data_IF_004861270353
#
_entry.id   IF_004861270353
#
_cell.length_a   1.000
_cell.length_b   1.000
_cell.length_c   1.000
_cell.angle_alpha   90.00
_cell.angle_beta   90.00
_cell.angle_gamma   90.00
#
_symmetry.space_group_name_H-M   'P 1'
#
loop_
_entity.id
_entity.type
_entity.pdbx_description
1 polymer ?
#
# COMPACT_ATOMS: atom_id res chain seq x y z
N UNK A 1 -0.59 -18.07 -11.31
CA UNK A 1 -1.76 -16.95 -12.13
C UNK A 1 -2.57 -17.26 -11.61
N UNK A 2 -3.23 -16.21 -11.03
CA UNK A 2 -4.28 -15.92 -10.61
C UNK A 2 -5.74 -15.37 -11.54
N UNK A 3 -5.14 -14.85 -12.53
CA UNK A 3 -5.94 -15.15 -13.81
C UNK A 3 -6.76 -16.40 -14.39
N UNK A 4 -5.93 -17.82 -14.30
CA UNK A 4 -6.31 -18.74 -14.44
C UNK A 4 -6.84 -19.87 -13.05
N UNK A 5 -8.04 -19.78 -13.67
CA UNK A 5 -8.92 -20.52 -12.28
C UNK A 5 -8.26 -22.07 -11.80
N UNK A 6 -7.70 -22.83 -12.75
CA UNK A 6 -7.36 -23.93 -12.41
C UNK A 6 -5.83 -24.27 -12.26
N UNK A 7 -5.12 -23.35 -12.66
CA UNK A 7 -3.72 -23.19 -11.98
C UNK A 7 -4.44 -22.85 -10.32
N UNK A 8 -5.07 -21.45 -10.44
CA UNK A 8 -5.20 -20.81 -8.94
C UNK A 8 -5.61 -22.15 -7.74
N UNK A 9 -6.82 -22.73 -8.19
CA UNK A 9 -7.28 -24.32 -7.38
C UNK A 9 -5.87 -25.02 -7.23
N UNK A 10 -5.46 -25.57 -8.06
CA UNK A 10 -4.06 -26.49 -7.77
C UNK A 10 -3.06 -25.89 -7.06
N UNK A 11 -2.68 -24.83 -6.96
CA UNK A 11 -1.67 -23.99 -6.24
C UNK A 11 -2.42 -23.70 -4.49
N UNK A 12 -3.54 -23.87 -4.23
CA UNK A 12 -4.39 -22.99 -2.90
C UNK A 12 -4.97 -25.08 -2.39
N UNK A 13 -4.50 -25.72 -2.87
CA UNK A 13 -5.25 -27.06 -2.46
C UNK A 13 -4.46 -27.20 -1.25
N UNK A 14 -5.46 -27.84 0.01
CA UNK A 14 -4.76 -28.47 1.17
C UNK A 14 -4.56 -26.64 1.80
N UNK A 15 -4.60 -25.32 1.34
CA UNK A 15 -4.33 -24.28 2.22
C UNK A 15 -5.20 -23.86 3.19
N UNK A 16 -4.73 -23.48 3.92
CA UNK A 16 -5.45 -23.24 5.27
C UNK A 16 -5.52 -21.31 5.66
N UNK A 17 -4.97 -20.62 4.19
CA UNK A 17 -5.04 -19.30 4.20
C UNK A 17 -4.54 -18.90 2.72
N UNK A 18 -5.43 -17.87 2.06
CA UNK A 18 -4.75 -18.01 0.93
C UNK A 18 -4.57 -16.30 1.18
N UNK A 19 -3.45 -15.63 1.22
CA UNK A 19 -2.62 -13.88 1.16
C UNK A 19 -2.46 -13.82 -0.27
N UNK A 20 -3.19 -12.92 -0.51
CA UNK A 20 -3.78 -12.18 -1.82
C UNK A 20 -2.46 -10.98 -1.93
N UNK A 21 -1.68 -11.21 -2.38
CA UNK A 21 -0.71 -9.92 -2.56
C UNK A 21 -0.25 -9.94 -4.04
N UNK A 22 -1.43 -9.70 -5.05
CA UNK A 22 -1.12 -9.78 -6.25
C UNK A 22 -1.53 -8.23 -6.67
N UNK A 23 -0.49 -7.94 -7.83
CA UNK A 23 -0.80 -6.51 -8.07
C UNK A 23 -0.52 -6.38 -9.36
N UNK A 24 -1.46 -6.36 -10.43
CA UNK A 24 -1.03 -6.27 -11.82
C UNK A 24 -0.52 -5.13 -12.32
N UNK A 25 -0.03 -4.43 -13.38
CA UNK A 25 0.03 -3.53 -14.15
C UNK A 25 -1.18 -2.21 -13.86
N UNK A 26 -1.05 -1.37 -13.33
CA UNK A 26 -2.15 -0.25 -12.89
C UNK A 26 -2.93 0.26 -14.04
N UNK A 27 -2.91 -0.20 -15.48
CA UNK A 27 -3.37 0.60 -16.54
C UNK A 27 -4.20 -0.78 -17.07
N UNK A 28 -3.80 -2.16 -16.36
CA UNK A 28 -4.78 -3.23 -16.65
C UNK A 28 -5.79 -3.64 -15.83
N UNK A 29 -5.97 -2.85 -14.42
CA UNK A 29 -6.55 -3.30 -13.25
C UNK A 29 -8.15 -3.33 -13.32
N UNK A 30 -8.61 -2.58 -14.56
CA UNK A 30 -10.10 -2.65 -14.59
C UNK A 30 -10.70 -3.95 -15.61
N UNK A 31 -9.35 -4.11 -16.48
CA UNK A 31 -9.84 -5.73 -17.18
C UNK A 31 -9.09 -6.90 -15.95
N UNK A 32 -8.26 -7.33 -15.02
CA UNK A 32 -7.38 -8.21 -14.80
C UNK A 32 -8.14 -8.27 -13.10
N UNK A 33 -8.17 -6.96 -12.62
CA UNK A 33 -8.58 -7.28 -11.46
C UNK A 33 -10.12 -8.32 -10.99
N UNK A 34 -11.40 -8.22 -12.19
CA UNK A 34 -12.98 -8.53 -11.56
C UNK A 34 -12.58 -9.99 -12.03
N UNK A 35 -11.49 -10.54 -12.93
CA UNK A 35 -11.58 -12.20 -13.06
C UNK A 35 -10.39 -12.65 -12.04
N UNK A 36 -9.68 -12.25 -11.47
CA UNK A 36 -8.56 -12.33 -10.31
C UNK A 36 -9.48 -12.69 -9.36
N UNK A 37 -10.48 -11.05 -8.90
CA UNK A 37 -11.18 -11.89 -7.69
C UNK A 37 -12.12 -12.35 -7.43
N UNK A 38 -12.59 -12.38 -8.60
CA UNK A 38 -13.71 -14.02 -8.74
C UNK A 38 -12.81 -15.26 -8.77
N UNK A 39 -11.92 -15.77 -8.84
CA UNK A 39 -11.07 -16.94 -9.12
C UNK A 39 -10.59 -16.82 -7.34
N UNK A 40 -10.34 -15.97 -7.14
CA UNK A 40 -9.72 -15.60 -5.24
C UNK A 40 -10.64 -16.93 -4.77
N UNK A 41 -11.87 -15.53 -4.64
CA UNK A 41 -13.05 -16.22 -3.99
C UNK A 41 -13.58 -17.44 -4.19
N UNK A 42 -12.89 -18.05 -5.53
CA UNK A 42 -13.85 -19.35 -5.85
C UNK A 42 -13.10 -20.53 -5.45
N UNK A 43 -11.71 -19.99 -5.33
CA UNK A 43 -10.29 -20.73 -4.62
C UNK A 43 -10.31 -20.82 -3.13
N UNK A 44 -10.83 -20.12 -2.62
CA UNK A 44 -11.36 -19.58 -1.20
C UNK A 44 -12.35 -20.57 -0.30
N UNK A 45 -13.94 -20.53 -1.67
CA UNK A 45 -14.89 -21.49 -1.39
C UNK A 45 -14.50 -22.75 -1.63
N UNK A 46 -13.83 -23.53 -2.79
CA UNK A 46 -13.56 -24.68 -3.04
C UNK A 46 -12.41 -25.55 -1.77
N UNK A 47 -11.28 -24.55 -1.34
CA UNK A 47 -10.97 -25.02 -0.33
C UNK A 47 -11.18 -24.65 1.37
N UNK A 48 -11.78 -23.90 1.33
CA UNK A 48 -12.50 -23.35 2.86
C UNK A 48 -11.32 -22.66 3.32
N UNK A 49 -10.20 -22.02 2.92
CA UNK A 49 -9.32 -21.33 3.41
C UNK A 49 -10.23 -20.07 3.55
N UNK A 50 -9.00 -19.27 4.39
CA UNK A 50 -9.10 -17.98 4.90
C UNK A 50 -8.49 -17.29 4.03
N UNK A 51 -9.65 -16.31 2.57
CA UNK A 51 -8.98 -15.07 1.90
C UNK A 51 -8.68 -13.75 2.74
N UNK A 52 -7.24 -13.62 2.80
CA UNK A 52 -6.58 -12.50 3.45
C UNK A 52 -6.13 -11.25 1.89
N UNK A 53 -6.76 -10.38 1.84
CA UNK A 53 -6.18 -9.78 0.32
C UNK A 53 -5.53 -8.23 0.80
N UNK A 54 -4.43 -8.42 0.79
CA UNK A 54 -3.61 -6.61 0.40
C UNK A 54 -4.15 -6.10 -0.34
N UNK A 55 -4.64 -4.64 0.15
CA UNK A 55 -5.16 -3.78 -0.52
C UNK A 55 -4.46 -2.24 0.22
N UNK A 56 -5.31 -1.57 -0.52
CA UNK A 56 -5.04 0.10 -0.21
C UNK A 56 -6.03 1.05 -0.46
N UNK A 57 -5.74 2.18 0.34
CA UNK A 57 -7.11 3.46 0.79
C UNK A 57 -7.77 3.80 -0.01
N UNK A 58 -7.44 3.76 -1.56
CA UNK A 58 -8.15 3.93 -3.25
C UNK A 58 -9.14 3.91 -3.34
N UNK A 59 -9.97 2.73 -2.41
CA UNK A 59 -11.48 2.72 -2.25
C UNK A 59 -12.37 3.73 -1.60
N UNK A 60 -11.28 4.48 -0.60
CA UNK A 60 -12.12 5.98 0.05
C UNK A 60 -12.48 6.87 -1.02
N UNK A 61 -11.77 7.21 -1.92
CA UNK A 61 -11.14 7.98 -2.07
C UNK A 61 -10.98 9.45 -1.68
N UNK A 62 -11.19 10.32 -2.49
CA UNK A 62 -10.31 11.58 -1.46
C UNK A 62 -11.37 12.15 -0.26
N UNK A 63 -11.07 11.63 0.78
CA UNK A 63 -11.88 12.46 2.09
C UNK A 63 -11.12 13.50 2.46
N UNK A 64 -12.31 13.67 3.60
CA UNK A 64 -11.66 15.10 4.61
C UNK A 64 -11.46 14.54 5.89
N UNK A 65 -10.16 14.28 6.70
CA UNK A 65 -9.67 14.23 7.47
C UNK A 65 -9.27 12.79 7.81
N UNK A 66 -8.71 12.16 8.79
CA UNK A 66 -8.46 10.32 8.55
C UNK A 66 -9.19 9.54 8.34
N UNK A 67 -8.90 8.68 7.43
CA UNK A 67 -9.62 7.40 6.98
C UNK A 67 -9.53 6.71 8.14
N UNK A 68 -10.82 5.79 8.33
CA UNK A 68 -10.81 5.18 9.39
C UNK A 68 -11.28 3.34 8.28
N UNK A 69 -11.05 2.07 9.42
CA UNK A 69 -11.93 1.10 8.66
C UNK A 69 -13.42 1.32 8.02
N UNK A 70 -14.04 2.41 9.00
CA UNK A 70 -15.21 2.43 8.74
C UNK A 70 -15.63 3.73 7.53
N UNK A 71 -14.70 4.57 7.38
CA UNK A 71 -15.14 5.24 6.35
C UNK A 71 -15.61 4.58 5.03
N UNK A 72 -16.66 5.16 4.76
CA UNK A 72 -17.35 4.97 3.17
C UNK A 72 -16.01 4.51 2.27
N UNK A 73 -16.82 3.87 1.05
CA UNK A 73 -15.64 3.51 -0.22
C UNK A 73 -16.60 4.29 -1.06
N UNK A 74 -16.27 5.64 -1.34
CA UNK A 74 -17.31 6.55 -2.56
C UNK A 74 -15.89 7.22 -3.57
N UNK A 75 -14.79 5.96 -3.53
CA UNK A 75 -13.85 6.53 -4.80
C UNK A 75 -14.35 6.74 -5.79
N UNK A 76 -14.18 7.93 -6.34
CA UNK A 76 -13.97 8.63 -7.89
C UNK A 76 -13.17 8.49 -8.81
N UNK A 77 -12.19 7.44 -8.45
CA UNK A 77 -10.87 7.43 -9.56
C UNK A 77 -11.54 5.83 -9.89
N UNK A 78 -10.96 5.41 -11.17
CA UNK A 78 -11.16 4.55 -11.79
C UNK A 78 -10.26 3.47 -10.91
N UNK A 79 -9.13 3.69 -10.46
CA UNK A 79 -8.70 1.80 -9.48
C UNK A 79 -9.25 2.09 -8.23
N UNK A 80 -9.67 3.14 -7.50
CA UNK A 80 -10.20 3.00 -6.14
C UNK A 80 -11.82 2.71 -6.48
N UNK A 81 -12.51 3.08 -7.65
CA UNK A 81 -13.95 1.84 -7.87
C UNK A 81 -13.59 0.18 -7.86
N UNK A 82 -12.30 -0.21 -8.49
CA UNK A 82 -11.92 -1.31 -8.82
C UNK A 82 -11.78 -2.11 -7.59
N UNK A 83 -10.51 -1.32 -6.17
CA UNK A 83 -10.98 -1.86 -5.06
C UNK A 83 -11.74 -2.02 -3.95
N UNK A 84 -12.58 -1.29 -4.74
CA UNK A 84 -13.91 -0.96 -3.51
C UNK A 84 -14.78 -1.99 -3.89
N UNK A 85 -15.05 -2.77 -5.14
CA UNK A 85 -15.83 -3.74 -5.16
C UNK A 85 -15.09 -4.61 -5.26
N UNK A 86 -13.79 -5.08 -5.47
CA UNK A 86 -12.96 -6.10 -5.17
C UNK A 86 -13.44 -6.52 -3.65
N UNK A 87 -13.68 -5.49 -2.72
CA UNK A 87 -14.10 -5.70 -1.25
C UNK A 87 -15.25 -6.13 -1.09
N UNK A 88 -15.95 -4.99 -1.81
CA UNK A 88 -17.65 -5.36 -1.46
C UNK A 88 -18.21 -6.59 -2.14
N UNK A 89 -17.41 -7.10 -3.31
CA UNK A 89 -17.43 -9.13 -3.91
C UNK A 89 -17.25 -9.93 -2.69
N UNK A 90 -15.79 -9.52 -2.02
CA UNK A 90 -15.73 -10.68 -1.15
C UNK A 90 -16.40 -10.58 -0.11
N UNK A 91 -16.35 -9.45 0.59
CA UNK A 91 -17.36 -9.22 1.69
C UNK A 91 -18.77 -10.02 1.52
N UNK A 92 -19.33 -9.55 0.37
CA UNK A 92 -20.96 -10.50 -0.10
C UNK A 92 -20.54 -11.98 0.04
N UNK A 93 -19.63 -12.30 -0.36
CA UNK A 93 -19.28 -13.71 -0.17
C UNK A 93 -18.50 -14.63 1.14
N UNK A 94 -18.73 -13.97 2.31
CA UNK A 94 -17.68 -13.77 3.39
C UNK A 94 -19.60 -13.77 4.34
N UNK A 95 -20.18 -12.43 3.82
CA UNK A 95 -21.82 -12.53 4.55
C UNK A 95 -22.42 -13.28 4.20
N UNK A 96 -22.81 -14.21 2.99
CA UNK A 96 -23.64 -15.46 2.66
C UNK A 96 -23.02 -16.77 2.94
N UNK A 97 -21.74 -16.64 4.06
CA UNK A 97 -21.46 -18.01 4.09
C UNK A 97 -20.41 -18.54 3.81
N UNK A 98 -19.82 -18.51 2.23
CA UNK A 98 -19.04 -19.04 1.17
C UNK A 98 -17.64 -19.16 1.56
N UNK A 99 -17.46 -17.84 2.05
CA UNK A 99 -15.69 -18.06 2.46
C UNK A 99 -16.05 -17.46 3.98
N UNK A 100 -14.34 -17.54 4.39
CA UNK A 100 -13.87 -16.65 5.40
C UNK A 100 -12.49 -15.43 4.59
N UNK A 101 -13.53 -14.20 4.80
CA UNK A 101 -12.34 -12.93 3.96
C UNK A 101 -12.04 -12.35 5.51
N UNK A 102 -11.18 -11.19 5.05
CA UNK A 102 -10.70 -10.05 5.37
C UNK A 102 -9.89 -9.67 4.68
N UNK A 103 -9.26 -8.17 4.75
CA UNK A 103 -9.03 -7.10 4.10
C UNK A 103 -7.76 -6.49 4.86
N UNK A 104 -6.77 -6.31 3.95
CA UNK A 104 -5.56 -5.84 4.71
C UNK A 104 -5.30 -4.53 4.28
N UNK A 105 -5.68 -2.90 4.42
CA UNK A 105 -5.48 -1.77 3.55
C UNK A 105 -4.39 -1.22 4.05
N UNK A 106 -2.94 -0.70 3.48
CA UNK A 106 -1.79 -0.28 3.88
C UNK A 106 -2.21 1.33 2.90
N UNK A 107 -1.65 2.35 3.39
CA UNK A 107 -0.91 3.23 2.45
C UNK A 107 0.18 2.89 1.98
N UNK A 108 1.07 4.05 1.29
CA UNK A 108 1.68 3.67 0.43
C UNK A 108 2.97 3.63 1.13
N UNK A 109 3.95 2.58 0.72
CA UNK A 109 5.09 2.02 1.29
C UNK A 109 6.00 2.62 1.21
N UNK A 110 6.69 2.36 2.59
CA UNK A 110 7.87 2.34 2.58
C UNK A 110 8.96 0.81 3.32
N UNK A 111 10.10 1.12 3.35
CA UNK A 111 10.60 0.03 4.10
C UNK A 111 11.72 -0.94 2.84
N UNK A 112 11.44 -2.22 2.81
CA UNK A 112 12.04 -3.35 2.04
C UNK A 112 11.96 -2.83 0.90
N UNK A 113 13.00 -3.08 0.04
CA UNK A 113 13.08 -2.40 -1.66
C UNK A 113 12.33 -3.19 -2.36
N UNK A 114 11.03 -2.58 -3.31
CA UNK A 114 10.46 -3.21 -3.83
C UNK A 114 10.25 -2.29 -5.15
N UNK A 115 9.93 -2.18 -6.50
CA UNK A 115 9.95 -1.56 -7.42
C UNK A 115 8.74 -0.65 -6.77
N UNK A 116 8.03 -0.97 -5.95
CA UNK A 116 6.21 -0.44 -5.81
C UNK A 116 6.43 0.47 -4.46
N UNK A 117 7.76 0.52 -4.24
CA UNK A 117 7.46 1.47 -2.98
C UNK A 117 8.13 3.21 -3.70
N UNK A 118 7.21 4.36 -2.83
CA UNK A 118 7.55 5.75 -3.24
C UNK A 118 8.86 6.52 -3.37
N UNK A 119 9.76 5.70 -2.50
CA UNK A 119 11.06 6.27 -2.29
C UNK A 119 11.96 4.70 -2.58
N UNK A 120 11.86 3.83 -3.07
CA UNK A 120 12.85 3.11 -3.30
C UNK A 120 13.81 3.20 -4.55
N UNK A 121 14.02 2.44 -5.61
CA UNK A 121 15.26 2.34 -6.40
C UNK A 121 15.11 3.33 -7.74
N UNK A 122 14.25 4.31 -7.77
CA UNK A 122 14.27 5.87 -8.32
C UNK A 122 14.74 6.75 -7.50
N UNK A 123 14.74 6.43 -6.55
CA UNK A 123 15.11 8.00 -5.38
C UNK A 123 16.20 7.77 -4.81
N UNK A 124 16.70 6.38 -4.59
CA UNK A 124 18.09 5.88 -3.64
C UNK A 124 19.11 6.60 -4.32
N UNK A 125 19.49 5.88 -5.17
CA UNK A 125 20.50 5.97 -6.72
C UNK A 125 21.07 7.39 -6.98
N UNK A 126 20.08 8.01 -6.81
CA UNK A 126 19.77 9.74 -6.98
C UNK A 126 20.30 10.42 -6.28
N UNK A 127 19.53 10.45 -5.03
CA UNK A 127 19.84 11.07 -3.51
C UNK A 127 21.38 11.05 -2.88
N UNK A 128 21.94 9.61 -3.15
CA UNK A 128 23.31 9.38 -2.98
C UNK A 128 24.29 9.55 -3.38
N UNK A 129 23.98 9.92 -5.25
CA UNK A 129 24.56 10.67 -6.14
C UNK A 129 24.75 12.08 -5.99
N UNK A 130 23.70 12.69 -4.97
CA UNK A 130 23.72 14.40 -5.10
C UNK A 130 23.04 14.88 -6.10
N UNK A 131 22.15 14.19 -6.76
CA UNK A 131 21.58 14.49 -7.88
C UNK A 131 20.02 14.96 -7.54
N UNK A 132 19.31 15.60 -8.40
CA UNK A 132 17.28 16.29 -7.95
C UNK A 132 16.90 14.83 -8.19
N UNK A 133 15.65 15.00 -7.62
CA UNK A 133 14.65 13.71 -7.35
C UNK A 133 13.57 14.36 -7.48
N UNK A 134 12.59 13.49 -8.24
CA UNK A 134 11.38 13.84 -8.67
C UNK A 134 10.49 13.23 -8.21
N UNK A 135 9.24 13.45 -7.37
CA UNK A 135 8.40 13.47 -6.48
C UNK A 135 7.45 13.70 -7.37
N UNK A 136 5.77 13.04 -7.03
CA UNK A 136 4.52 13.21 -7.32
C UNK A 136 3.72 14.13 -6.40
N UNK A 137 2.90 15.71 -6.98
CA UNK A 137 2.25 16.03 -6.34
C UNK A 137 2.96 16.91 -5.52
N UNK A 138 2.12 17.81 -4.65
CA UNK A 138 2.86 18.71 -3.17
C UNK A 138 3.89 18.22 -2.63
N UNK A 139 4.59 18.11 -1.60
CA UNK A 139 5.48 17.62 -1.00
C UNK A 139 5.46 17.51 0.52
N UNK A 140 4.50 18.80 0.62
CA UNK A 140 4.28 19.42 2.22
C UNK A 140 2.87 18.82 2.56
N UNK A 141 2.25 17.88 2.24
CA UNK A 141 1.02 17.70 2.84
C UNK A 141 1.50 16.53 3.82
N UNK A 142 0.47 15.96 5.01
CA UNK A 142 0.72 14.88 5.70
C UNK A 142 0.19 13.42 5.24
N UNK A 143 1.05 12.77 5.25
CA UNK A 143 0.89 11.63 4.58
C UNK A 143 1.06 10.36 5.13
N UNK A 144 0.27 9.72 5.11
CA UNK A 144 0.80 7.95 5.64
C UNK A 144 1.37 7.26 5.13
N UNK A 145 2.82 6.64 5.67
CA UNK A 145 3.76 5.93 5.19
C UNK A 145 3.50 4.35 6.27
N UNK A 146 3.09 3.75 4.95
CA UNK A 146 2.95 2.24 5.63
C UNK A 146 4.62 1.35 6.06
N UNK A 147 5.01 0.59 6.90
CA UNK A 147 6.15 0.21 6.34
C UNK A 147 5.99 -1.25 6.31
N UNK A 148 6.12 -1.71 5.53
CA UNK A 148 6.04 -2.91 4.42
C UNK A 148 5.93 -3.80 5.90
N UNK A 149 6.99 -3.86 6.63
CA UNK A 149 7.62 -5.31 7.82
C UNK A 149 6.06 -5.49 9.23
N UNK A 150 5.22 -4.19 8.84
CA UNK A 150 3.99 -3.83 9.48
C UNK A 150 2.69 -4.41 9.23
N UNK A 151 3.15 -4.31 7.79
CA UNK A 151 2.00 -5.07 6.85
C UNK A 151 2.13 -6.46 6.67
N UNK A 152 3.46 -7.26 6.41
CA UNK A 152 3.68 -8.52 6.38
C UNK A 152 3.22 -8.98 7.88
N UNK A 153 3.30 -8.90 9.21
CA UNK A 153 2.66 -8.85 10.12
C UNK A 153 1.30 -9.03 10.59
N UNK A 154 0.52 -8.06 10.00
CA UNK A 154 -0.70 -7.95 10.06
C UNK A 154 -1.48 -9.02 9.51
N UNK A 155 -1.03 -8.94 7.84
CA UNK A 155 -0.99 -10.25 7.16
C UNK A 155 -1.20 -11.75 8.28
N UNK A 156 -0.61 -11.40 8.39
CA UNK A 156 -0.02 -12.93 8.92
C UNK A 156 -0.88 -13.17 9.98
N UNK A 157 -1.21 -12.18 10.66
CA UNK A 157 -1.97 -12.16 11.87
C UNK A 157 -3.13 -12.07 11.92
N UNK A 158 -4.06 -11.70 10.71
CA UNK A 158 -5.41 -11.79 10.45
C UNK A 158 -5.93 -12.87 9.66
N UNK A 159 -5.20 -13.50 8.93
CA UNK A 159 -5.19 -14.55 8.55
C UNK A 159 -5.36 -15.79 9.71
N UNK A 160 -5.13 -16.01 10.47
CA UNK A 160 -5.41 -16.64 11.70
C UNK A 160 -6.09 -16.71 12.73
N UNK A 161 -6.19 -15.08 12.68
CA UNK A 161 -7.30 -14.95 14.06
C UNK A 161 -9.27 -14.28 13.16
N UNK A 162 -9.69 -15.31 13.99
CA UNK A 162 -11.20 -14.65 13.65
C UNK A 162 -11.96 -13.72 14.01
N UNK A 163 -11.48 -12.91 14.46
CA UNK A 163 -11.80 -11.81 14.92
C UNK A 163 -11.55 -10.69 14.01
N UNK A 164 -10.59 -10.94 12.75
CA UNK A 164 -10.37 -10.21 11.69
C UNK A 164 -11.61 -10.31 10.59
N UNK A 165 -12.27 -11.28 10.55
CA UNK A 165 -13.06 -11.87 9.35
C UNK A 165 -14.45 -11.29 9.35
N UNK A 166 -14.34 -10.61 8.32
CA UNK A 166 -15.33 -9.97 7.74
C UNK A 166 -15.53 -8.63 7.49
N UNK A 167 -14.01 -7.94 7.75
CA UNK A 167 -13.73 -6.50 8.21
C UNK A 167 -12.73 -6.43 7.69
N UNK A 168 -12.39 -4.83 7.09
CA UNK A 168 -11.18 -4.50 6.77
C UNK A 168 -10.32 -4.00 8.01
N UNK A 169 -8.81 -3.87 7.54
CA UNK A 169 -7.92 -3.37 8.89
C UNK A 169 -6.82 -3.05 8.41
N UNK A 170 -6.50 -1.56 8.64
CA UNK A 170 -5.74 -0.48 8.38
C UNK A 170 -4.54 -1.18 9.17
N UNK A 171 -3.34 -1.05 8.29
CA UNK A 171 -1.89 -1.45 8.45
C UNK A 171 -1.58 -0.37 9.68
N UNK A 172 -1.16 -1.00 11.03
CA UNK A 172 -0.61 -0.20 11.82
C UNK A 172 0.16 1.16 11.59
N UNK A 173 0.60 2.13 11.74
CA UNK A 173 1.75 3.48 10.87
C UNK A 173 1.94 4.21 11.89
N UNK A 174 2.66 4.73 11.69
CA UNK A 174 3.49 6.02 12.25
C UNK A 174 2.59 7.22 12.20
N UNK A 175 2.97 8.20 12.70
CA UNK A 175 2.47 9.40 12.39
C UNK A 175 2.61 10.12 11.40
N UNK A 176 1.67 10.57 10.66
CA UNK A 176 2.20 11.41 9.37
C UNK A 176 2.89 12.07 8.75
N UNK A 177 3.75 11.51 7.57
CA UNK A 177 5.01 12.78 8.01
C UNK A 177 5.14 12.58 6.35
N UNK A 178 5.36 14.26 5.80
CA UNK A 178 5.27 14.79 4.73
C UNK A 178 6.45 14.24 3.58
N UNK A 179 5.92 14.13 2.45
CA UNK A 179 7.52 13.30 1.47
C UNK A 179 8.78 14.06 1.50
N UNK A 180 8.52 15.65 2.05
CA UNK A 180 9.57 16.33 2.48
C UNK A 180 10.82 15.84 3.61
N UNK A 181 9.96 15.38 4.61
CA UNK A 181 10.10 14.86 6.15
C UNK A 181 10.95 13.75 5.39
N UNK A 182 10.09 12.80 4.86
CA UNK A 182 10.56 11.45 4.56
C UNK A 182 12.01 11.44 4.26
N UNK A 183 11.85 12.33 3.15
CA UNK A 183 13.49 12.12 2.12
C UNK A 183 14.41 13.05 3.07
N UNK A 184 13.94 14.09 3.99
CA UNK A 184 14.73 14.37 4.70
C UNK A 184 15.55 13.33 5.80
N UNK A 185 14.60 12.50 6.56
CA UNK A 185 14.95 11.78 7.19
C UNK A 185 16.15 10.34 6.93
N UNK A 186 15.62 10.15 5.41
CA UNK A 186 16.53 9.23 4.79
C UNK A 186 17.89 9.79 4.27
N UNK A 187 17.87 11.02 3.99
CA UNK A 187 19.27 11.53 3.62
C UNK A 187 20.42 11.79 4.82
N UNK A 188 19.57 12.28 5.76
CA UNK A 188 20.42 12.20 6.95
C UNK A 188 20.84 11.51 7.77
N UNK A 189 19.74 10.22 8.02
CA UNK A 189 20.07 9.02 8.10
C UNK A 189 21.31 8.14 6.82
N UNK A 190 21.71 8.53 6.06
CA UNK A 190 22.64 8.39 5.08
C UNK A 190 24.31 8.75 4.69
N UNK A 191 23.62 9.86 6.19
CA UNK A 191 24.94 11.31 5.75
C UNK A 191 25.04 11.62 4.26
N UNK A 192 24.35 12.30 3.79
CA UNK A 192 24.08 12.60 2.44
C UNK A 192 23.41 14.43 2.62
N UNK A 193 23.83 15.36 1.81
CA UNK A 193 23.10 16.34 1.85
C UNK A 193 21.50 16.27 1.52
N UNK A 194 20.71 16.84 1.85
CA UNK A 194 18.99 16.75 1.25
C UNK A 194 19.16 17.46 0.21
N UNK A 195 18.70 16.33 -1.23
CA UNK A 195 18.76 16.36 -2.49
C UNK A 195 17.86 17.64 -3.15
N UNK A 196 18.01 18.10 -4.06
CA UNK A 196 17.39 19.00 -4.65
C UNK A 196 15.53 18.48 -5.65
N UNK A 197 14.82 18.07 -4.73
CA UNK A 197 13.29 18.22 -5.23
C UNK A 197 12.69 18.90 -6.01
N UNK A 198 12.35 18.21 -7.14
CA UNK A 198 11.75 18.57 -8.09
C UNK A 198 9.94 17.93 -8.16
N UNK A 199 8.54 18.52 -8.86
CA UNK A 199 7.72 18.04 -8.45
C UNK A 199 6.83 17.81 -9.32
N UNK A 200 6.91 16.42 -9.90
CA UNK A 200 5.55 16.23 -11.09
C UNK A 200 4.20 16.45 -10.69
N UNK A 201 3.61 17.26 -11.27
CA UNK A 201 2.42 17.65 -11.16
C UNK A 201 1.17 17.10 -12.42
N UNK A 202 0.09 17.28 -12.51
CA UNK A 202 -1.02 16.48 -13.76
C UNK A 202 -0.45 16.99 -15.08
N UNK A 203 -0.45 18.37 -15.23
CA UNK A 203 0.57 18.81 -16.84
C UNK A 203 1.55 17.92 -16.80
N UNK A 204 2.19 17.63 -16.23
CA UNK A 204 3.50 17.21 -16.30
C UNK A 204 3.32 15.73 -16.76
N UNK A 205 2.33 15.00 -16.06
CA UNK A 205 2.19 13.54 -15.91
C UNK A 205 1.02 13.55 -17.41
N UNK A 206 0.29 13.67 -17.49
CA UNK A 206 -0.58 14.03 -18.90
C UNK A 206 0.69 14.21 -19.89
N UNK A 207 1.41 15.05 -20.21
CA UNK A 207 2.40 15.18 -21.35
C UNK A 207 3.26 13.88 -21.13
N UNK A 208 3.92 13.24 -20.44
CA UNK A 208 4.54 12.08 -19.90
C UNK A 208 3.62 11.11 -20.88
N UNK A 209 2.36 10.86 -19.94
CA UNK A 209 1.31 9.81 -20.14
C UNK A 209 0.98 9.37 -21.86
N UNK A 210 1.27 10.94 -22.70
CA UNK A 210 0.66 10.21 -24.50
C UNK A 210 1.90 9.32 -24.51
N UNK A 211 2.57 9.16 -23.92
CA UNK A 211 4.26 7.90 -24.48
C UNK A 211 4.36 7.07 -23.68
N UNK A 212 3.70 7.16 -22.50
CA UNK A 212 4.25 6.58 -21.21
C UNK A 212 2.83 6.25 -20.21
N UNK A 213 2.14 4.72 -20.93
CA UNK A 213 0.67 4.82 -20.22
C UNK A 213 0.67 4.51 -19.04
N UNK A 214 1.55 3.63 -18.09
CA UNK A 214 1.96 3.82 -16.71
C UNK A 214 2.23 5.20 -16.20
N UNK A 215 2.96 5.99 -16.51
CA UNK A 215 2.87 7.87 -16.05
C UNK A 215 1.11 8.26 -16.19
N UNK A 216 0.59 8.15 -17.55
CA UNK A 216 -0.82 8.99 -17.60
C UNK A 216 -1.94 8.33 -16.72
N UNK A 217 -1.22 6.93 -16.09
CA UNK A 217 -2.28 6.04 -15.03
C UNK A 217 -2.20 7.10 -13.53
N UNK A 218 -1.39 7.34 -13.39
CA UNK A 218 -0.92 8.59 -12.30
C UNK A 218 -1.55 9.58 -11.52
N UNK A 219 -1.98 10.39 -12.84
CA UNK A 219 -2.88 11.55 -12.90
C UNK A 219 -4.07 11.48 -12.04
N UNK A 220 -4.71 10.44 -11.93
CA UNK A 220 -5.89 10.18 -11.16
C UNK A 220 -5.64 9.77 -9.84
N UNK A 221 -4.47 9.45 -9.63
CA UNK A 221 -3.75 9.38 -8.27
C UNK A 221 -3.06 10.55 -7.41
N UNK A 222 -2.98 11.54 -8.37
CA UNK A 222 -2.15 12.84 -7.87
C UNK A 222 -3.11 13.29 -6.38
N UNK A 223 -4.29 13.46 -6.15
CA UNK A 223 -5.38 13.49 -4.60
C UNK A 223 -4.55 13.07 -3.45
N UNK A 224 -3.34 12.00 -3.55
CA UNK A 224 -3.12 11.44 -2.39
C UNK A 224 -2.08 12.23 -1.85
N UNK A 225 -1.19 13.08 -2.95
CA UNK A 225 -0.50 13.81 -2.70
C UNK A 225 -0.50 15.37 -2.89
N UNK A 226 -1.49 15.92 -3.33
CA UNK A 226 -2.06 17.19 -3.26
C UNK A 226 -2.56 17.66 -2.22
N UNK A 227 -3.18 16.66 -1.17
CA UNK A 227 -3.98 17.28 0.07
C UNK A 227 -3.58 16.37 1.24
N UNK A 228 -4.10 16.25 2.22
CA UNK A 228 -3.80 15.29 3.66
C UNK A 228 -4.48 14.31 2.89
N UNK A 229 -3.11 12.84 2.89
CA UNK A 229 -3.89 11.46 3.15
C UNK A 229 -2.92 10.67 4.36
N UNK A 230 -4.15 10.45 5.02
CA UNK A 230 -3.92 10.12 6.68
C UNK A 230 -5.05 9.01 6.92
N UNK A 231 -3.88 7.90 7.08
CA UNK A 231 -4.61 6.68 7.38
C UNK A 231 -4.77 6.67 9.18
N UNK A 232 -6.16 6.34 9.69
CA UNK A 232 -6.09 6.03 11.45
C UNK A 232 -6.25 4.06 11.46
N UNK A 233 -4.97 4.18 12.26
CA UNK A 233 -4.97 2.15 12.60
C UNK A 233 -5.15 1.87 13.67
N UNK A 234 -5.70 3.00 14.96
CA UNK A 234 -5.93 2.89 16.11
C UNK A 234 -6.89 1.46 16.26
N UNK A 235 -7.78 1.79 15.20
CA UNK A 235 -8.88 0.63 15.71
C UNK A 235 -8.05 -1.34 15.59
N UNK A 236 -7.15 -1.15 14.30
CA UNK A 236 -6.44 -1.95 14.26
C UNK A 236 -5.26 -3.13 15.60
N UNK A 237 -4.83 -1.72 16.40
CA UNK A 237 -3.96 -1.39 16.81
C UNK A 237 -4.72 -1.84 18.41
N UNK A 238 -5.38 -1.40 18.85
CA UNK A 238 -6.11 -2.13 20.31
C UNK A 238 -6.64 -3.52 19.94
N UNK A 239 -7.24 -3.93 18.73
CA UNK A 239 -8.15 -4.87 18.75
C UNK A 239 -7.56 -6.29 18.92
N UNK A 240 -5.76 -5.83 18.21
CA UNK A 240 -5.11 -7.01 17.84
C UNK A 240 -3.50 -7.01 18.76
N UNK A 241 -3.38 -5.67 19.67
CA UNK A 241 -2.67 -5.21 20.67
C UNK A 241 -0.95 -5.24 20.05
N UNK A 242 -1.09 -4.45 18.67
CA UNK A 242 0.25 -4.44 17.96
C UNK A 242 0.40 -3.20 17.55
N UNK A 243 1.39 -2.37 17.43
CA UNK A 243 2.20 -1.26 17.24
C UNK A 243 3.00 -1.07 16.20
N UNK A 244 2.74 -0.09 15.47
CA UNK A 244 3.71 0.20 14.15
C UNK A 244 5.30 0.11 14.81
N UNK A 245 5.64 0.15 13.74
CA UNK A 245 7.41 -0.16 13.98
C UNK A 245 7.99 1.39 13.92
N UNK A 246 8.88 1.76 14.90
CA UNK A 246 9.55 2.92 15.47
C UNK A 246 9.85 3.44 13.92
N UNK A 247 9.98 4.75 13.52
CA UNK A 247 9.91 5.62 12.63
C UNK A 247 11.60 5.83 12.15
N UNK A 248 12.42 5.56 13.47
CA UNK A 248 14.19 5.36 13.00
C UNK A 248 14.24 4.53 12.81
N UNK A 249 13.50 2.72 13.23
CA UNK A 249 13.61 1.89 12.69
C UNK A 249 13.21 1.60 11.41
N UNK A 250 12.09 1.94 10.58
CA UNK A 250 11.94 2.23 9.25
C UNK A 250 12.61 2.80 8.43
N UNK A 251 13.51 4.29 8.70
CA UNK A 251 13.95 4.77 8.12
C UNK A 251 15.84 3.76 8.07
N UNK A 252 16.26 3.20 9.22
CA UNK A 252 17.14 2.60 9.50
C UNK A 252 17.06 1.54 7.98
N UNK A 253 16.18 0.32 8.34
CA UNK A 253 15.79 -0.88 7.49
C UNK A 253 15.52 -0.49 5.52
N UNK A 254 15.17 1.06 5.94
CA UNK A 254 14.96 1.56 4.71
C UNK A 254 16.51 1.65 4.07
N UNK A 255 17.35 2.26 4.55
CA UNK A 255 18.38 2.18 4.13
C UNK A 255 19.34 1.26 3.90
N UNK A 256 19.35 0.04 4.81
CA UNK A 256 20.37 -0.81 4.81
C UNK A 256 19.54 -1.75 3.54
N UNK A 257 18.50 -2.14 3.52
CA UNK A 257 18.05 -2.53 2.26
C UNK A 257 18.27 -2.23 0.36
N UNK A 258 18.33 -1.02 1.11
CA UNK A 258 18.83 -0.14 -0.39
C UNK A 258 20.68 0.03 -0.33
N UNK A 259 21.21 -1.28 0.42
CA UNK A 259 22.68 -0.75 0.39
C UNK A 259 23.28 0.39 0.94
N UNK A 260 22.32 0.93 1.93
CA UNK A 260 23.28 2.16 2.66
C UNK A 260 23.40 1.74 3.84
N UNK A 261 24.77 1.66 4.89
CA UNK A 261 25.14 1.79 5.98
C UNK A 261 24.32 3.02 6.68
N UNK A 262 23.73 2.74 7.88
CA UNK A 262 23.67 3.75 8.63
C UNK A 262 24.46 4.60 9.87
N UNK A 263 24.41 6.33 9.33
CA UNK A 263 25.87 6.81 10.24
C UNK A 263 24.82 6.70 11.58
N UNK A 264 25.58 6.12 12.62
CA UNK A 264 25.26 6.27 14.01
C UNK A 264 24.32 7.73 14.36
N UNK A 265 23.06 7.93 14.23
CA UNK A 265 22.94 8.92 15.11
C UNK A 265 23.74 9.26 16.14
N UNK A 266 23.95 10.42 16.52
CA UNK A 266 24.81 10.80 17.54
C UNK A 266 24.15 11.30 18.15
N UNK A 267 23.45 11.35 19.68
CA UNK A 267 22.28 11.65 20.42
C UNK A 267 22.68 12.97 20.81
N UNK A 268 21.88 13.83 20.86
CA UNK A 268 22.55 15.30 21.45
C UNK A 268 21.56 15.22 22.39
#
# INVERSE_FOLDING_TARGET
DASQRAGLRDATRGADVIYNCINPPYHLWERDWPAMNTNLIAAAEETGAVLVTLSNLYGYGAVDGPMTENTPLTAHTRKGRVRARMWEETLAAHREGRIRATEVRASDYIGESSDQTNFGVRIFPRMLAGKPIMLMGRTDQPHTWTYTGDAATLLALVGQDERAWGQAWHVPSCAPQTQAEVIAALADGAGVPMPKIRTAGAGMLRMVGLFNKPAGELVEMLYEFDRPFVMDSSLTERTFGVEPTPWDEIIAETLRVNGVDTVPTTGV
#
